data_IF_021401862783
#
_entry.id   IF_021401862783
#
_cell.length_a   1.000
_cell.length_b   1.000
_cell.length_c   1.000
_cell.angle_alpha   90.00
_cell.angle_beta   90.00
_cell.angle_gamma   90.00
#
_symmetry.space_group_name_H-M   'P 1'
#
loop_
_entity.id
_entity.type
_entity.pdbx_description
1 polymer ?
#
# COMPACT_ATOMS: atom_id res chain seq x y z
N UNK A 1 15.85 -10.73 -7.17
CA UNK A 1 14.66 -10.38 -6.35
C UNK A 1 14.38 -8.67 -6.42
N UNK A 2 13.29 -8.36 -7.50
CA UNK A 2 12.72 -6.85 -7.36
C UNK A 2 12.32 -6.69 -6.13
N UNK A 3 12.32 -5.79 -5.57
CA UNK A 3 11.92 -5.14 -4.14
C UNK A 3 10.19 -4.63 -4.36
N UNK A 4 10.13 -5.11 -5.14
CA UNK A 4 8.51 -5.04 -5.54
C UNK A 4 7.50 -6.19 -5.69
N UNK A 5 7.79 -7.51 -5.20
CA UNK A 5 7.03 -9.03 -5.14
C UNK A 5 5.82 -8.96 -3.98
N UNK A 6 4.74 -9.47 -5.02
CA UNK A 6 3.34 -9.12 -3.83
C UNK A 6 3.82 -10.05 -2.40
N UNK A 7 4.35 -10.80 -2.09
CA UNK A 7 5.02 -10.84 -0.71
C UNK A 7 6.05 -10.24 -0.08
N UNK A 8 6.78 -8.82 -0.84
CA UNK A 8 7.51 -8.34 -0.09
C UNK A 8 6.96 -6.93 0.34
N UNK A 9 5.60 -6.74 -0.32
CA UNK A 9 4.13 -5.88 -0.05
C UNK A 9 3.44 -5.93 1.46
N UNK A 10 2.84 -7.56 0.98
CA UNK A 10 2.07 -7.88 2.20
C UNK A 10 2.91 -7.86 3.39
N UNK A 11 4.11 -8.43 3.27
CA UNK A 11 5.03 -8.23 4.23
C UNK A 11 5.15 -6.72 5.34
N UNK A 12 5.84 -6.06 4.08
CA UNK A 12 5.59 -4.53 4.80
C UNK A 12 4.16 -4.06 4.89
N UNK A 13 3.52 -4.10 4.68
CA UNK A 13 2.38 -4.04 5.06
C UNK A 13 2.02 -4.36 6.45
N UNK A 14 2.00 -5.89 7.31
CA UNK A 14 2.48 -6.23 8.33
C UNK A 14 3.50 -5.98 8.75
N UNK A 15 4.21 -5.01 8.67
CA UNK A 15 5.28 -4.85 9.48
C UNK A 15 5.04 -3.38 9.71
N UNK A 16 4.17 -2.57 8.81
CA UNK A 16 4.09 -0.96 9.40
C UNK A 16 2.73 -1.24 9.88
N UNK A 17 2.29 -2.46 10.24
CA UNK A 17 0.76 -2.62 10.78
C UNK A 17 -0.43 -2.23 10.21
N UNK A 18 -0.26 -1.95 8.90
CA UNK A 18 -1.31 -1.85 8.32
C UNK A 18 -2.00 -2.72 7.77
N UNK A 19 -3.53 -2.78 7.67
CA UNK A 19 -4.72 -3.78 7.26
C UNK A 19 -5.00 -2.98 5.80
N UNK A 20 -4.65 -3.75 4.86
CA UNK A 20 -5.04 -3.54 3.78
C UNK A 20 -5.68 -4.97 3.03
N UNK A 21 -7.13 -5.03 1.89
CA UNK A 21 -7.07 -6.09 1.44
C UNK A 21 -6.45 -6.26 0.62
N UNK A 22 -6.99 -7.95 0.58
CA UNK A 22 -6.07 -8.70 -0.80
C UNK A 22 -6.54 -7.86 -2.17
N UNK A 23 -7.21 -7.43 -2.07
CA UNK A 23 -7.82 -6.56 -3.57
C UNK A 23 -7.64 -5.19 -3.95
N UNK A 24 -7.32 -4.52 -2.86
CA UNK A 24 -6.45 -3.36 -2.56
C UNK A 24 -4.93 -3.48 -2.61
N UNK A 25 -4.15 -4.19 -2.27
CA UNK A 25 -2.78 -5.26 -2.27
C UNK A 25 -2.60 -5.26 -3.43
N UNK A 26 -3.37 -6.01 -4.50
CA UNK A 26 -2.87 -6.20 -5.55
C UNK A 26 -2.87 -4.79 -6.53
N UNK A 27 -4.08 -4.08 -6.10
CA UNK A 27 -4.12 -2.52 -6.88
C UNK A 27 -2.81 -1.99 -6.99
N UNK A 28 -2.22 -1.33 -5.31
CA UNK A 28 -1.25 -0.82 -4.79
C UNK A 28 0.58 -1.57 -5.48
N UNK A 29 -0.14 -2.44 -5.62
CA UNK A 29 1.26 -3.33 -5.80
C UNK A 29 1.47 -3.14 -7.80
N UNK A 30 0.34 -3.37 -8.41
CA UNK A 30 0.34 -3.08 -10.01
C UNK A 30 0.90 -1.28 -9.94
N UNK A 31 0.06 -0.75 -8.70
CA UNK A 31 1.09 0.93 -8.98
C UNK A 31 2.02 1.16 -8.84
N UNK A 32 2.42 0.39 -8.28
CA UNK A 32 4.16 0.50 -7.32
C UNK A 32 4.98 0.00 -8.76
N UNK A 33 4.31 -1.03 -9.44
CA UNK A 33 5.43 -1.84 -10.42
C UNK A 33 5.42 -0.73 -11.64
N UNK A 34 4.12 -0.20 -11.92
CA UNK A 34 4.22 0.70 -12.86
C UNK A 34 5.16 2.04 -12.71
N UNK A 35 4.72 2.66 -11.78
CA UNK A 35 5.77 3.44 -11.05
C UNK A 35 7.39 3.00 -11.60
N UNK A 36 7.97 2.22 -10.94
CA UNK A 36 8.74 1.72 -10.71
C UNK A 36 9.89 0.83 -12.46
N UNK A 37 8.43 0.59 -13.08
CA UNK A 37 9.47 0.81 -14.68
C UNK A 37 9.29 2.43 -15.24
N UNK A 38 8.70 3.48 -14.45
CA UNK A 38 9.11 4.93 -14.97
C UNK A 38 10.48 5.29 -14.28
N UNK A 39 10.85 5.30 -13.00
CA UNK A 39 11.27 6.30 -11.89
C UNK A 39 11.68 4.98 -11.12
N UNK A 40 12.99 5.76 -10.82
CA UNK A 40 13.54 4.40 -9.51
C UNK A 40 12.70 4.61 -8.34
N UNK A 41 12.26 3.35 -7.15
CA UNK A 41 11.10 3.65 -5.94
C UNK A 41 12.09 3.16 -4.87
N UNK A 42 11.84 4.24 -4.28
CA UNK A 42 12.67 3.83 -2.54
C UNK A 42 11.17 2.97 -1.83
N UNK A 43 12.48 2.75 -0.80
CA UNK A 43 11.15 1.90 0.20
C UNK A 43 10.72 3.09 1.27
N UNK A 44 11.02 4.09 1.39
CA UNK A 44 10.15 5.13 1.85
C UNK A 44 8.90 5.65 0.87
N UNK A 45 8.99 5.52 -0.59
CA UNK A 45 7.76 5.31 -1.39
C UNK A 45 6.78 4.51 -1.55
N UNK A 46 7.21 3.47 -1.23
CA UNK A 46 6.75 2.17 -1.31
C UNK A 46 5.97 2.25 0.27
N UNK A 47 5.99 2.73 1.71
CA UNK A 47 5.29 3.10 2.30
C UNK A 47 4.28 4.34 2.83
N UNK A 48 4.41 5.11 1.86
CA UNK A 48 4.05 6.31 2.11
C UNK A 48 2.26 5.98 0.89
N UNK A 49 2.63 4.86 -0.27
CA UNK A 49 1.95 4.98 -1.20
C UNK A 49 0.97 3.64 -0.07
N UNK A 50 1.56 2.67 0.44
CA UNK A 50 0.65 1.97 1.25
C UNK A 50 0.15 2.57 2.61
N UNK A 51 0.65 3.61 3.11
CA UNK A 51 -0.57 4.25 3.91
C UNK A 51 -1.84 5.14 3.62
N UNK A 52 -1.16 5.85 2.12
CA UNK A 52 -2.38 6.59 1.16
C UNK A 52 -3.34 5.49 0.79
N UNK A 53 -2.91 4.09 0.39
CA UNK A 53 -4.20 3.47 0.08
C UNK A 53 -5.18 2.63 1.45
N UNK A 54 -4.14 2.58 2.56
CA UNK A 54 -4.94 2.59 3.53
C UNK A 54 -6.05 3.35 4.11
N UNK A 55 -5.35 4.33 4.05
CA UNK A 55 -6.19 5.58 4.66
C UNK A 55 -7.30 6.17 3.60
N UNK A 56 -7.26 5.82 2.23
CA UNK A 56 -8.55 6.24 1.36
C UNK A 56 -9.38 5.14 1.82
N UNK A 57 -8.80 3.74 2.34
CA UNK A 57 -9.89 2.76 2.17
C UNK A 57 -10.76 2.70 4.09
N UNK A 58 -9.98 3.07 4.68
CA UNK A 58 -10.35 3.44 6.47
C UNK A 58 -11.33 4.77 6.38
N UNK A 59 -11.03 5.96 5.63
CA UNK A 59 -11.61 6.94 5.75
C UNK A 59 -13.29 7.02 5.75
N UNK A 60 -13.79 6.38 5.24
CA UNK A 60 -14.73 5.04 4.83
C UNK A 60 -15.61 4.78 6.43
N UNK A 61 -14.68 5.00 6.93
CA UNK A 61 -15.42 3.93 8.76
C UNK A 61 -14.91 5.15 9.32
N UNK A 62 -14.17 6.17 9.36
CA UNK A 62 -13.57 6.95 10.42
C UNK A 62 -15.13 8.26 10.83
N UNK A 63 -15.58 8.79 9.55
CA UNK A 63 -17.14 9.43 9.43
C UNK A 63 -18.29 9.24 9.81
N UNK A 64 -18.16 8.12 10.20
CA UNK A 64 -19.54 7.31 10.98
C UNK A 64 -19.64 6.99 12.27
N UNK A 65 -18.42 7.41 13.26
CA UNK A 65 -18.23 7.51 14.51
C UNK A 65 -18.31 8.84 15.16
N UNK A 66 -18.25 9.83 14.75
CA UNK A 66 -19.02 10.98 15.58
C UNK A 66 -20.34 11.62 15.40
N UNK A 67 -21.42 10.41 15.86
CA UNK A 67 -22.74 10.89 16.29
C UNK A 67 -22.82 10.13 17.13
#
# INVERSE_FOLDING_TARGET
HKLTGWNALQDRASQLGIHIDSDSLKEVTLHIKAMADHKRITLSDVDEILHQWADNNNSSISSMKMN
#
